data_IF_352305007166
#
_entry.id   IF_352305007166
#
_cell.length_a   1.000
_cell.length_b   1.000
_cell.length_c   1.000
_cell.angle_alpha   90.00
_cell.angle_beta   90.00
_cell.angle_gamma   90.00
#
_symmetry.space_group_name_H-M   'P 1'
#
loop_
_entity.id
_entity.type
_entity.pdbx_description
1 polymer ?
#
# COMPACT_ATOMS: atom_id res chain seq x y z
N UNK A 1 -41.71 -15.49 -16.30
CA UNK A 1 -41.94 -15.26 -14.64
C UNK A 1 -40.70 -16.03 -14.51
N UNK A 2 -39.85 -15.73 -13.69
CA UNK A 2 -39.08 -14.67 -12.89
C UNK A 2 -38.03 -14.00 -13.08
N UNK A 3 -38.10 -13.05 -13.24
CA UNK A 3 -36.54 -12.27 -13.17
C UNK A 3 -36.14 -12.55 -12.04
N UNK A 4 -34.77 -11.37 -11.44
CA UNK A 4 -34.30 -11.02 -10.55
C UNK A 4 -33.41 -12.41 -9.71
N UNK A 5 -32.21 -12.02 -10.59
CA UNK A 5 -30.77 -12.25 -9.60
C UNK A 5 -29.73 -12.17 -10.59
N UNK A 6 -29.90 -11.17 -11.18
CA UNK A 6 -28.44 -10.65 -12.07
C UNK A 6 -27.78 -9.40 -12.10
N UNK A 7 -28.91 -8.40 -11.54
CA UNK A 7 -28.49 -6.83 -11.47
C UNK A 7 -27.77 -6.47 -10.61
N UNK A 8 -26.74 -7.04 -9.79
CA UNK A 8 -26.16 -6.66 -8.66
C UNK A 8 -24.59 -6.53 -8.59
N UNK A 9 -24.18 -7.28 -9.55
CA UNK A 9 -22.25 -7.29 -9.48
C UNK A 9 -21.84 -6.43 -10.63
N UNK A 10 -22.47 -5.94 -11.62
CA UNK A 10 -22.29 -5.00 -12.42
C UNK A 10 -22.15 -3.30 -12.14
N UNK A 11 -23.16 -2.86 -11.55
CA UNK A 11 -23.35 -2.03 -11.27
C UNK A 11 -21.85 -0.91 -10.15
N UNK A 12 -20.84 -1.61 -9.76
CA UNK A 12 -19.99 -0.99 -9.51
C UNK A 12 -18.55 -0.70 -10.28
N UNK A 13 -18.87 -1.60 -11.39
CA UNK A 13 -17.83 -1.14 -12.31
C UNK A 13 -17.86 -0.55 -13.37
N UNK A 14 -18.88 0.18 -13.58
CA UNK A 14 -19.18 1.24 -14.65
C UNK A 14 -19.16 2.91 -14.44
N UNK A 15 -19.18 3.04 -13.04
CA UNK A 15 -19.24 5.21 -12.56
C UNK A 15 -18.23 5.47 -12.17
N UNK A 16 -17.17 5.08 -12.56
CA UNK A 16 -15.67 6.07 -12.21
C UNK A 16 -15.31 6.39 -13.64
N UNK A 17 -15.89 7.10 -14.57
CA UNK A 17 -15.26 7.51 -15.53
C UNK A 17 -15.51 9.09 -15.18
N UNK A 18 -14.02 9.55 -14.41
CA UNK A 18 -13.87 11.13 -14.26
C UNK A 18 -12.99 11.41 -13.39
N UNK A 19 -12.71 10.26 -11.86
CA UNK A 19 -11.24 10.59 -11.41
C UNK A 19 -10.68 9.09 -10.65
N UNK A 20 -9.46 9.33 -11.33
CA UNK A 20 -8.69 8.55 -10.26
C UNK A 20 -8.84 8.03 -9.31
N UNK A 21 -9.17 6.92 -9.03
CA UNK A 21 -9.30 6.81 -7.22
C UNK A 21 -8.06 6.71 -6.48
N UNK A 22 -8.11 7.53 -5.20
CA UNK A 22 -6.81 7.88 -4.47
C UNK A 22 -5.97 6.65 -3.71
N UNK A 23 -4.91 6.82 -4.20
CA UNK A 23 -4.26 5.71 -3.38
C UNK A 23 -3.01 6.08 -2.54
N UNK A 24 -3.20 5.87 -0.99
CA UNK A 24 -2.77 5.73 0.13
C UNK A 24 -0.79 5.30 -0.21
N UNK A 25 0.08 5.69 0.33
CA UNK A 25 1.60 4.90 0.71
C UNK A 25 1.81 4.94 1.94
N UNK A 26 1.68 3.92 2.39
CA UNK A 26 2.01 3.92 4.38
C UNK A 26 3.72 3.15 4.59
N UNK A 27 4.11 3.99 4.07
CA UNK A 27 5.67 3.67 4.57
C UNK A 27 6.51 3.07 5.90
N UNK A 28 6.82 1.81 6.32
CA UNK A 28 6.86 1.27 7.57
C UNK A 28 8.33 0.89 7.72
N UNK A 29 8.88 0.22 8.74
CA UNK A 29 9.84 -0.59 9.05
C UNK A 29 9.09 -2.05 9.41
N UNK A 30 8.11 -2.12 10.17
CA UNK A 30 7.23 -3.34 10.30
C UNK A 30 8.35 -4.09 10.73
N UNK A 31 8.57 -3.70 12.03
CA UNK A 31 9.84 -5.04 12.67
C UNK A 31 9.11 -4.73 14.18
N UNK A 32 8.01 -5.99 14.38
CA UNK A 32 7.42 -6.64 12.99
C UNK A 32 5.92 -5.69 12.53
N UNK A 33 5.47 -5.89 11.71
CA UNK A 33 3.85 -5.73 11.98
C UNK A 33 2.96 -6.04 13.00
N UNK A 34 2.43 -5.41 13.31
CA UNK A 34 1.09 -5.57 14.67
C UNK A 34 -0.11 -4.87 13.95
N UNK A 35 -0.63 -4.88 14.91
CA UNK A 35 -2.15 -4.20 14.70
C UNK A 35 -2.60 -2.56 14.69
N UNK A 36 -1.45 -2.31 15.25
CA UNK A 36 -1.74 -0.58 15.25
C UNK A 36 -1.49 -0.68 13.27
N UNK A 37 -0.80 -0.45 12.63
CA UNK A 37 -0.45 -0.53 11.53
C UNK A 37 -1.80 -1.05 10.58
N UNK A 38 -2.68 -1.74 10.69
CA UNK A 38 -3.68 -2.31 10.48
C UNK A 38 -4.55 -1.12 10.80
N UNK A 39 -5.02 -0.85 12.05
CA UNK A 39 -5.60 0.54 12.19
C UNK A 39 -5.60 1.67 11.53
N UNK A 40 -3.94 2.04 10.79
CA UNK A 40 -3.94 3.32 10.16
C UNK A 40 -4.36 3.02 8.60
N UNK A 41 -4.29 1.99 8.56
CA UNK A 41 -5.26 1.73 7.10
C UNK A 41 -6.56 1.89 6.70
N UNK A 42 -6.61 0.86 7.98
CA UNK A 42 -8.63 0.87 7.61
C UNK A 42 -8.97 2.36 7.82
N UNK A 43 -8.25 3.23 8.76
CA UNK A 43 -8.51 4.52 8.82
C UNK A 43 -8.61 5.31 7.60
N UNK A 44 -6.90 5.18 6.88
CA UNK A 44 -7.25 5.59 5.44
C UNK A 44 -8.29 4.75 4.52
N UNK A 45 -8.94 3.66 4.57
CA UNK A 45 -9.60 3.48 4.10
C UNK A 45 -11.49 4.33 4.12
N UNK A 46 -11.01 4.64 5.82
CA UNK A 46 -12.48 5.56 6.04
C UNK A 46 -12.55 6.82 5.64
N UNK A 47 -10.86 7.36 5.43
CA UNK A 47 -10.69 8.69 4.50
C UNK A 47 -11.23 8.73 3.00
N UNK A 48 -11.62 7.92 2.59
CA UNK A 48 -11.85 7.67 1.25
C UNK A 48 -11.17 6.85 0.33
N UNK A 49 -9.84 6.76 0.61
CA UNK A 49 -8.44 6.27 0.08
C UNK A 49 -9.40 4.54 -0.82
N UNK A 50 -9.41 4.68 -1.98
CA UNK A 50 -9.68 3.20 -2.97
C UNK A 50 -8.82 2.05 -2.48
N UNK A 51 -7.36 1.83 -2.08
CA UNK A 51 -6.26 1.29 -1.93
C UNK A 51 -5.39 1.94 -1.00
N UNK A 52 -4.72 1.50 -0.37
CA UNK A 52 -3.70 1.73 1.01
C UNK A 52 -2.41 0.86 0.20
N UNK A 53 -1.16 1.05 0.08
CA UNK A 53 0.13 0.27 0.10
C UNK A 53 0.58 0.52 1.04
N UNK A 54 1.41 -0.60 1.91
CA UNK A 54 1.86 -1.12 2.79
C UNK A 54 2.80 -1.19 2.09
N UNK A 55 4.14 -0.08 1.81
CA UNK A 55 5.41 0.33 1.71
C UNK A 55 6.37 -0.52 2.81
N UNK A 56 6.94 -1.37 2.66
CA UNK A 56 7.94 -2.08 3.76
C UNK A 56 9.39 -1.73 3.46
N UNK A 57 10.18 -0.88 3.95
CA UNK A 57 11.55 -0.35 3.80
C UNK A 57 12.42 -1.39 4.47
N UNK A 58 13.58 -1.72 3.47
CA UNK A 58 14.73 -2.58 3.58
C UNK A 58 15.92 -2.48 4.99
N UNK A 59 16.14 -1.10 5.01
CA UNK A 59 16.71 -0.09 6.30
C UNK A 59 16.26 1.07 6.23
N UNK A 60 15.29 1.21 7.67
CA UNK A 60 15.33 3.03 8.00
C UNK A 60 17.30 3.10 8.55
N UNK A 61 17.46 4.66 7.29
CA UNK A 61 18.28 5.16 7.66
C UNK A 61 18.52 5.55 9.36
N UNK A 62 17.57 5.87 9.77
CA UNK A 62 17.81 6.00 11.36
C UNK A 62 17.68 5.28 12.45
N UNK A 63 17.80 3.89 11.94
CA UNK A 63 18.02 2.32 12.83
C UNK A 63 19.18 2.06 12.27
N UNK A 64 20.18 2.00 13.18
CA UNK A 64 20.96 1.22 13.32
C UNK A 64 21.20 -0.30 12.98
N UNK A 65 19.94 -1.34 13.56
CA UNK A 65 19.58 -2.11 13.08
C UNK A 65 18.42 -2.71 13.15
N UNK A 66 17.89 -3.46 11.92
CA UNK A 66 16.67 -4.36 12.26
C UNK A 66 16.88 -5.82 13.11
N UNK A 67 15.69 -6.05 13.58
CA UNK A 67 16.05 -7.12 14.83
C UNK A 67 15.52 -8.42 13.67
N UNK A 68 14.53 -8.02 12.94
CA UNK A 68 13.42 -8.94 11.94
C UNK A 68 14.47 -8.52 10.59
N UNK A 69 14.89 -10.16 9.86
CA UNK A 69 15.02 -9.87 8.13
C UNK A 69 14.17 -8.93 7.43
N UNK A 70 14.58 -8.63 6.62
CA UNK A 70 13.33 -7.84 5.42
C UNK A 70 12.35 -9.16 4.88
N UNK A 71 12.54 -10.49 4.58
CA UNK A 71 12.13 -11.36 3.74
C UNK A 71 10.74 -12.07 5.31
N UNK A 72 11.00 -11.87 6.74
CA UNK A 72 10.36 -12.18 7.56
C UNK A 72 9.31 -10.66 8.24
N UNK A 73 9.74 -9.65 7.78
CA UNK A 73 8.91 -8.23 7.79
C UNK A 73 7.83 -8.44 7.19
N UNK A 74 8.64 -9.00 5.66
CA UNK A 74 7.29 -8.96 4.46
C UNK A 74 6.30 -9.50 4.42
N UNK A 75 7.01 -11.27 5.08
CA UNK A 75 6.06 -12.56 5.40
C UNK A 75 4.78 -11.78 6.47
N UNK A 76 5.41 -11.94 7.76
CA UNK A 76 4.55 -11.38 8.65
C UNK A 76 3.67 -9.88 8.34
N UNK A 77 3.83 -9.00 7.55
CA UNK A 77 2.94 -8.14 6.87
C UNK A 77 2.25 -9.15 6.27
N UNK A 78 2.10 -9.90 5.11
CA UNK A 78 1.17 -10.44 4.71
C UNK A 78 0.29 -11.40 5.15
N UNK A 79 1.07 -11.83 5.84
CA UNK A 79 -0.15 -13.00 7.04
C UNK A 79 -1.46 -11.61 7.92
N UNK A 80 -1.02 -10.75 8.47
CA UNK A 80 -1.45 -9.68 8.78
C UNK A 80 -2.36 -8.57 7.99
N UNK A 81 -2.29 -8.55 6.85
CA UNK A 81 -2.71 -8.09 5.29
C UNK A 81 -4.05 -8.97 5.55
N UNK A 82 -3.68 -10.03 5.38
CA UNK A 82 -4.97 -11.51 5.27
C UNK A 82 -5.64 -11.45 3.56
N UNK A 83 -6.43 -11.19 3.69
CA UNK A 83 -7.85 -11.36 2.32
C UNK A 83 -8.43 -9.95 1.99
N UNK A 84 -6.96 -8.77 2.54
CA UNK A 84 -8.08 -7.58 2.47
C UNK A 84 -7.73 -6.68 0.80
N UNK A 85 -8.25 -6.90 0.05
CA UNK A 85 -8.11 -6.93 -1.44
C UNK A 85 -8.10 -5.35 -1.94
N UNK A 86 -8.34 -3.79 -0.78
CA UNK A 86 -7.89 -2.88 -0.99
C UNK A 86 -6.63 -1.90 -0.28
N UNK A 87 -6.04 -3.59 0.49
CA UNK A 87 -4.82 -3.21 1.50
C UNK A 87 -3.26 -3.76 0.86
N UNK A 88 -2.57 -3.27 0.26
CA UNK A 88 -1.22 -4.10 -0.92
C UNK A 88 -0.15 -4.03 -0.02
N UNK A 89 0.39 -4.77 -0.48
CA UNK A 89 1.96 -4.81 0.05
C UNK A 89 3.08 -4.70 -0.85
N UNK A 90 4.23 -4.03 -0.65
CA UNK A 90 4.94 -3.64 -1.58
C UNK A 90 6.50 -3.42 -1.01
N UNK A 91 7.38 -3.68 -1.50
CA UNK A 91 8.99 -3.84 -2.02
C UNK A 91 9.77 -3.10 -2.39
N UNK A 92 8.69 -1.89 -3.50
CA UNK A 92 9.35 -1.13 -4.17
C UNK A 92 10.50 -0.88 -3.88
N UNK A 93 10.87 -0.33 -2.30
CA UNK A 93 12.19 0.71 -2.13
C UNK A 93 13.28 -0.11 -2.15
N UNK A 94 13.28 -2.03 -2.14
CA UNK A 94 13.68 -2.94 -2.13
C UNK A 94 14.18 -3.13 -3.76
N UNK A 95 13.61 -2.66 -4.49
CA UNK A 95 13.45 -3.22 -6.44
C UNK A 95 14.32 -2.11 -6.57
N UNK A 96 14.11 -0.87 -6.14
CA UNK A 96 14.61 0.05 -6.84
C UNK A 96 15.62 1.01 -5.99
N UNK A 97 16.75 -0.02 -5.09
CA UNK A 97 17.77 -0.30 -4.72
C UNK A 97 17.82 1.05 -3.84
N UNK A 98 17.19 1.72 -3.25
CA UNK A 98 16.87 2.86 -3.07
C UNK A 98 17.51 3.06 -1.53
N UNK A 99 17.62 1.76 -0.60
CA UNK A 99 18.26 1.29 0.81
C UNK A 99 19.58 2.73 1.07
N UNK A 100 19.00 3.13 2.00
CA UNK A 100 20.75 3.74 2.61
C UNK A 100 20.30 4.87 2.17
N UNK A 101 19.67 5.74 1.15
CA UNK A 101 19.87 6.95 0.48
C UNK A 101 19.02 8.03 1.86
N UNK A 102 19.53 9.32 1.86
CA UNK A 102 18.87 10.38 2.49
C UNK A 102 17.57 10.69 2.25
N UNK A 103 17.59 10.65 0.99
CA UNK A 103 16.42 11.46 0.25
C UNK A 103 15.51 10.49 -0.75
N UNK A 104 15.74 8.64 0.10
CA UNK A 104 14.75 7.77 -0.36
C UNK A 104 13.42 7.57 -0.82
N UNK A 105 12.50 8.43 0.40
CA UNK A 105 11.07 9.07 0.39
C UNK A 105 10.61 9.84 -1.18
N UNK A 106 11.41 11.05 -0.93
CA UNK A 106 11.58 11.14 -2.58
C UNK A 106 11.81 11.16 -3.44
N UNK A 107 13.11 10.10 -3.67
CA UNK A 107 13.54 9.48 -5.02
C UNK A 107 12.24 8.36 -5.71
N UNK A 108 11.78 7.71 -4.39
CA UNK A 108 11.01 6.68 -4.64
C UNK A 108 9.22 7.61 -5.21
N UNK A 109 8.93 8.31 -4.65
CA UNK A 109 7.76 9.20 -5.02
C UNK A 109 7.84 9.82 -6.24
N UNK A 110 9.10 10.22 -6.61
CA UNK A 110 9.19 10.92 -7.83
C UNK A 110 9.50 9.98 -9.08
N UNK A 111 9.72 8.83 -8.72
CA UNK A 111 9.74 7.57 -9.51
C UNK A 111 8.15 6.96 -9.88
N UNK A 112 8.01 6.65 -8.38
CA UNK A 112 5.98 6.32 -8.91
C UNK A 112 5.38 7.59 -9.79
N UNK A 113 5.66 8.46 -9.32
CA UNK A 113 4.85 9.96 -9.89
C UNK A 113 5.20 9.92 -11.36
N UNK A 114 6.09 9.31 -12.14
CA UNK A 114 6.68 9.20 -13.60
C UNK A 114 5.99 7.53 -14.13
N UNK A 115 6.12 6.96 -13.45
CA UNK A 115 5.08 5.14 -13.83
C UNK A 115 3.49 5.20 -13.58
N UNK A 116 3.23 6.43 -12.62
CA UNK A 116 2.02 6.55 -12.34
C UNK A 116 1.49 7.80 -12.42
N UNK A 117 1.20 8.68 -13.52
CA UNK A 117 1.44 9.94 -14.04
C UNK A 117 -0.31 10.79 -13.32
N UNK A 118 -1.19 9.83 -13.55
CA UNK A 118 -2.85 10.06 -13.59
C UNK A 118 -3.14 9.24 -12.53
N UNK A 119 -2.19 8.38 -11.49
CA UNK A 119 -3.14 8.33 -10.07
C UNK A 119 -2.57 9.31 -8.68
N UNK A 120 -3.43 9.47 -7.92
CA UNK A 120 -3.10 10.66 -7.14
C UNK A 120 -3.02 9.82 -6.14
N UNK A 121 -1.36 9.34 -5.94
CA UNK A 121 -0.96 8.90 -4.91
C UNK A 121 -0.39 10.09 -3.97
N UNK A 122 -0.98 9.77 -2.08
CA UNK A 122 -0.80 10.55 -1.34
C UNK A 122 0.22 9.81 -0.45
#
# INVERSE_FOLDING_TARGET
>A
MPAHRQSRQNAHAEKDAGHFAPVAILGMSADPAHKGHLRVAEALQDMGYARVVWMITPQNPFKKTAKTSFEHRMALARLLIGRRPWLELSDAEAWMQLYGEELRTHSMLSQMRKIYPATPLT
#
